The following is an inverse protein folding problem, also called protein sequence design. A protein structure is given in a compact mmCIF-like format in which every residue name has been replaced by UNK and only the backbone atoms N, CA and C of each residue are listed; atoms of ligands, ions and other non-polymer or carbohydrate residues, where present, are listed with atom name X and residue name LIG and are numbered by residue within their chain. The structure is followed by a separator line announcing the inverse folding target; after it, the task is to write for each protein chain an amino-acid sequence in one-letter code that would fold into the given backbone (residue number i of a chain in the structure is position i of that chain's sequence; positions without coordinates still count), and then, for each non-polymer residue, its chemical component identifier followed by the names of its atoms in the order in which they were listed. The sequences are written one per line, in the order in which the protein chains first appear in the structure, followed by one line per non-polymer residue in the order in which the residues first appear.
data_IF_508583665296
#
_entry.id   IF_508583665296
#
_cell.length_a   1.000
_cell.length_b   1.000
_cell.length_c   1.000
_cell.angle_alpha   90.00
_cell.angle_beta   90.00
_cell.angle_gamma   90.00
#
_symmetry.space_group_name_H-M   'P 1'
#
loop_
_entity.id
_entity.type
_entity.pdbx_description
1 polymer ?
#
# COMPACT_ATOMS: atom_id res chain seq x y z
N UNK A 1 -13.21 -9.63 -30.16
CA UNK A 1 -12.39 -8.41 -29.23
C UNK A 1 -12.98 -7.88 -28.11
N UNK A 2 -12.69 -7.75 -27.24
CA UNK A 2 -13.48 -7.08 -26.27
C UNK A 2 -12.72 -6.50 -25.66
N UNK A 3 -13.21 -5.25 -24.64
CA UNK A 3 -12.69 -4.55 -23.43
C UNK A 3 -11.37 -5.17 -22.39
N UNK A 4 -12.27 -6.52 -22.15
CA UNK A 4 -12.02 -7.72 -21.34
C UNK A 4 -10.14 -8.30 -21.99
N UNK A 5 -10.46 -8.48 -23.44
CA UNK A 5 -9.00 -8.41 -23.63
C UNK A 5 -7.52 -7.48 -23.39
N UNK A 6 -8.25 -6.25 -23.59
CA UNK A 6 -7.46 -5.38 -23.04
C UNK A 6 -6.99 -5.29 -21.48
N UNK A 7 -7.99 -5.55 -20.71
CA UNK A 7 -7.26 -5.77 -19.56
C UNK A 7 -6.87 -7.01 -19.21
N UNK A 8 -6.98 -8.07 -20.00
CA UNK A 8 -6.19 -9.36 -19.62
C UNK A 8 -4.55 -9.16 -20.33
N UNK A 9 -4.41 -8.11 -21.69
CA UNK A 9 -3.16 -8.01 -22.19
C UNK A 9 -2.37 -6.57 -20.85
N UNK A 10 -3.17 -5.79 -20.29
CA UNK A 10 -2.49 -4.64 -19.04
C UNK A 10 -2.07 -5.66 -18.39
N UNK A 11 -2.83 -6.72 -17.55
CA UNK A 11 -2.82 -7.65 -16.58
C UNK A 11 -1.45 -8.52 -17.02
N UNK A 12 -1.06 -9.05 -18.08
CA UNK A 12 -0.25 -9.47 -18.94
C UNK A 12 1.40 -8.93 -19.21
N UNK A 13 1.03 -7.93 -19.33
CA UNK A 13 2.51 -6.38 -19.88
C UNK A 13 2.80 -5.72 -18.42
N UNK A 14 2.17 -5.42 -17.74
CA UNK A 14 2.26 -4.59 -16.51
C UNK A 14 1.55 -5.09 -14.89
N UNK A 15 1.26 -6.10 -14.97
CA UNK A 15 0.77 -7.07 -13.90
C UNK A 15 -0.72 -6.45 -12.91
N UNK A 16 -1.05 -5.52 -13.68
CA UNK A 16 -2.45 -4.49 -13.22
C UNK A 16 -3.63 -5.91 -13.52
N UNK A 17 -4.03 -5.35 -12.04
CA UNK A 17 -5.47 -6.08 -12.06
C UNK A 17 -6.58 -5.34 -12.23
N UNK A 18 -7.86 -5.54 -12.88
CA UNK A 18 -8.56 -4.64 -12.95
C UNK A 18 -9.37 -4.68 -12.17
N UNK A 19 -9.59 -5.41 -10.61
CA UNK A 19 -10.25 -5.51 -9.77
C UNK A 19 -9.92 -4.48 -8.55
N UNK A 20 -8.69 -3.92 -8.46
CA UNK A 20 -7.71 -2.57 -8.05
C UNK A 20 -8.09 -1.22 -8.57
N UNK A 21 -8.29 -1.10 -10.23
CA UNK A 21 -8.85 0.28 -10.33
C UNK A 21 -9.89 0.29 -11.29
N UNK A 22 -10.47 -0.96 -11.42
CA UNK A 22 -12.27 -0.69 -12.02
C UNK A 22 -11.99 -1.41 -13.16
N UNK A 23 -12.90 -1.88 -13.92
CA UNK A 23 -13.12 -2.06 -15.62
C UNK A 23 -13.31 -0.87 -16.21
N UNK A 24 -14.33 -0.29 -15.76
CA UNK A 24 -14.77 0.79 -16.37
C UNK A 24 -13.70 1.90 -16.36
N UNK A 25 -12.58 2.34 -15.56
CA UNK A 25 -12.01 3.26 -15.56
C UNK A 25 -10.72 2.41 -16.69
N UNK A 26 -10.32 1.54 -16.78
CA UNK A 26 -9.57 0.87 -18.09
C UNK A 26 -10.46 0.82 -19.28
N UNK A 27 -11.69 0.78 -19.55
CA UNK A 27 -12.13 0.93 -20.72
C UNK A 27 -12.23 2.22 -20.97
N UNK A 28 -12.53 3.50 -20.22
CA UNK A 28 -12.45 4.48 -20.46
C UNK A 28 -11.08 5.26 -20.93
N UNK A 29 -9.53 4.67 -20.14
CA UNK A 29 -8.49 4.94 -20.87
C UNK A 29 -8.26 4.32 -22.14
N UNK A 30 -8.89 3.14 -22.37
CA UNK A 30 -9.03 2.44 -23.73
C UNK A 30 -9.75 3.49 -24.73
N UNK A 31 -10.36 4.03 -24.45
CA UNK A 31 -11.63 4.56 -25.45
C UNK A 31 -10.90 6.20 -25.52
N UNK A 32 -10.27 6.34 -24.57
CA UNK A 32 -9.72 7.64 -25.21
C UNK A 32 -8.18 7.43 -25.81
N UNK A 33 -7.67 6.47 -25.92
CA UNK A 33 -6.53 5.91 -26.67
C UNK A 33 -6.80 5.80 -27.90
N UNK A 34 -7.70 4.84 -28.19
CA UNK A 34 -8.72 4.88 -29.72
C UNK A 34 -9.14 6.13 -29.95
N UNK A 35 -10.11 7.63 -28.99
CA UNK A 35 -9.71 8.37 -30.14
C UNK A 35 -8.68 9.21 -30.57
N UNK A 36 -7.72 9.53 -29.88
CA UNK A 36 -6.50 10.15 -29.91
C UNK A 36 -5.67 9.28 -31.07
N UNK A 37 -6.01 7.80 -31.48
CA UNK A 37 -4.65 7.55 -32.45
C UNK A 37 -6.16 7.50 -34.04
N UNK A 38 -7.96 8.01 -33.22
CA UNK A 38 -8.47 7.74 -34.51
C UNK A 38 -8.99 6.63 -35.15
N UNK A 39 -8.75 5.71 -34.07
CA UNK A 39 -9.17 4.23 -34.31
C UNK A 39 -10.61 4.23 -33.13
N UNK A 40 -11.62 3.36 -34.22
CA UNK A 40 -12.94 3.66 -33.79
C UNK A 40 -13.61 2.34 -33.24
N UNK A 41 -12.51 1.20 -33.68
CA UNK A 41 -13.06 -0.34 -33.81
C UNK A 41 -11.92 -1.00 -32.26
N UNK A 42 -12.42 -1.23 -31.20
CA UNK A 42 -11.31 -2.16 -30.48
C UNK A 42 -10.64 -3.24 -30.53
N UNK A 43 -11.23 -4.40 -31.72
CA UNK A 43 -10.41 -5.03 -32.61
C UNK A 43 -9.43 -4.07 -32.97
N UNK A 44 -9.33 -3.30 -33.85
CA UNK A 44 -8.25 -2.62 -34.33
C UNK A 44 -7.67 -1.73 -33.23
N UNK A 45 -7.58 -1.33 -32.69
CA UNK A 45 -6.87 -1.04 -31.55
C UNK A 45 -6.08 -2.04 -31.29
N UNK A 46 -6.29 -2.96 -30.34
CA UNK A 46 -5.52 -3.90 -29.44
C UNK A 46 -4.46 -4.47 -30.45
N UNK A 47 -5.04 -4.69 -32.33
CA UNK A 47 -3.93 -4.89 -32.80
C UNK A 47 -2.83 -4.28 -32.82
N UNK A 48 -3.20 -2.76 -32.88
CA UNK A 48 -2.46 -1.28 -33.24
C UNK A 48 -1.16 -1.32 -31.99
N UNK A 49 -2.09 -1.58 -30.97
CA UNK A 49 -1.16 -1.60 -29.27
C UNK A 49 -0.20 -2.89 -29.68
N UNK A 50 -0.91 -3.45 -30.06
CA UNK A 50 0.76 -4.85 -29.74
C UNK A 50 1.20 -4.41 -30.74
N UNK A 51 1.65 -3.56 -31.79
CA UNK A 51 2.71 -3.75 -32.98
C UNK A 51 3.21 -2.11 -32.22
N UNK A 52 2.77 -1.36 -31.75
CA UNK A 52 3.09 0.11 -31.28
C UNK A 52 3.70 -0.30 -29.66
N UNK A 53 4.51 -0.29 -29.71
CA UNK A 53 5.41 0.15 -28.02
C UNK A 53 4.97 1.56 -27.74
N UNK A 54 4.97 3.10 -28.40
CA UNK A 54 4.88 3.99 -28.24
C UNK A 54 3.50 4.02 -27.52
N UNK A 55 2.54 3.23 -27.99
CA UNK A 55 0.80 3.32 -27.89
C UNK A 55 1.00 2.00 -26.88
N UNK A 56 1.58 1.71 -26.25
CA UNK A 56 1.67 1.11 -24.95
C UNK A 56 1.94 1.75 -24.38
N UNK A 57 2.59 2.42 -24.15
CA UNK A 57 3.26 3.54 -23.21
C UNK A 57 2.30 4.71 -22.91
N UNK A 58 1.82 5.16 -23.75
CA UNK A 58 0.50 5.69 -23.88
C UNK A 58 -0.88 5.08 -23.13
N UNK A 59 -1.03 4.13 -23.23
CA UNK A 59 -2.28 3.68 -22.19
C UNK A 59 -1.88 3.05 -21.06
N UNK A 60 -0.84 2.60 -20.98
CA UNK A 60 -0.20 2.57 -19.25
C UNK A 60 -0.33 4.18 -18.77
N UNK A 61 0.12 5.13 -19.76
CA UNK A 61 0.23 6.73 -18.90
C UNK A 61 -1.24 6.87 -18.60
N UNK A 62 -1.88 6.23 -19.24
CA UNK A 62 -3.61 6.52 -18.70
C UNK A 62 -4.44 5.74 -17.68
N UNK A 63 -3.73 4.83 -17.14
CA UNK A 63 -4.01 3.21 -16.46
C UNK A 63 -3.29 3.45 -15.47
N UNK A 64 -2.28 4.14 -15.06
CA UNK A 64 -1.83 4.12 -14.08
C UNK A 64 -2.54 5.49 -13.26
N UNK A 65 -1.73 5.28 -11.59
CA UNK A 65 -1.98 6.39 -10.64
C UNK A 65 -0.66 7.44 -10.15
N UNK A 66 -0.60 8.33 -10.36
CA UNK A 66 0.53 9.02 -10.23
C UNK A 66 0.31 9.56 -8.67
N UNK A 67 -0.12 8.99 -7.77
CA UNK A 67 -0.18 9.31 -6.46
C UNK A 67 1.10 9.68 -5.46
N UNK A 68 1.67 10.79 -5.44
CA UNK A 68 2.70 10.58 -4.38
C UNK A 68 2.74 12.10 -4.20
N UNK A 69 3.72 12.44 -2.65
CA UNK A 69 3.93 13.53 -2.04
C UNK A 69 5.30 13.66 -1.20
N UNK A 70 6.02 14.90 -0.65
CA UNK A 70 7.01 14.61 0.03
C UNK A 70 6.86 14.09 0.97
N UNK A 71 7.89 13.18 1.81
CA UNK A 71 7.57 12.59 3.37
C UNK A 71 6.30 11.90 3.45
N UNK A 72 5.91 11.04 2.22
CA UNK A 72 4.52 10.38 2.50
C UNK A 72 4.83 9.12 3.72
N UNK A 73 3.97 8.96 4.29
CA UNK A 73 4.15 7.61 5.65
C UNK A 73 5.83 8.72 6.31
N UNK A 74 5.30 9.70 6.89
CA UNK A 74 6.87 10.07 7.47
C UNK A 74 7.89 9.30 8.32
N UNK A 75 6.99 8.26 9.24
CA UNK A 75 7.69 6.96 10.00
C UNK A 75 8.79 6.29 9.39
N UNK A 76 8.05 5.85 7.95
CA UNK A 76 9.28 4.93 7.10
C UNK A 76 10.05 5.87 6.76
N UNK A 77 10.80 7.15 6.97
CA UNK A 77 11.89 8.37 6.71
C UNK A 77 12.47 8.11 7.93
N UNK A 78 11.67 8.33 9.22
CA UNK A 78 12.69 8.74 10.70
C UNK A 78 13.78 7.49 10.53
N UNK A 79 12.78 6.08 10.06
CA UNK A 79 13.07 5.07 11.17
C UNK A 79 14.45 5.07 9.70
N UNK A 80 14.36 5.19 8.36
CA UNK A 80 15.61 5.14 7.46
C UNK A 80 16.87 6.23 7.59
N UNK A 81 16.59 7.05 8.98
CA UNK A 81 17.90 8.18 9.31
C UNK A 81 17.87 7.44 10.53
N UNK A 82 16.86 6.12 11.23
CA UNK A 82 17.48 5.87 12.63
C UNK A 82 18.48 4.56 12.26
N UNK A 83 18.08 4.26 11.06
CA UNK A 83 18.74 3.00 10.53
C UNK A 83 20.21 3.20 10.25
N UNK A 84 20.01 4.51 9.36
CA UNK A 84 21.55 4.61 9.05
C UNK A 84 22.40 5.29 10.03
N UNK A 85 21.96 6.10 10.79
CA UNK A 85 22.91 6.34 12.25
C UNK A 85 23.48 5.59 13.32
N UNK A 86 22.33 4.27 13.25
CA UNK A 86 22.66 3.59 14.35
C UNK A 86 23.12 2.06 14.11
N UNK A 87 22.92 1.82 12.60
CA UNK A 87 23.37 0.51 12.21
C UNK A 87 24.52 0.85 10.69
N UNK A 88 24.16 1.36 10.00
CA UNK A 88 24.75 1.58 9.07
C UNK A 88 26.28 2.56 9.16
N UNK A 89 26.02 3.67 9.25
CA UNK A 89 27.42 4.56 9.39
C UNK A 89 28.27 3.91 10.77
N UNK A 90 27.88 3.42 12.12
CA UNK A 90 28.74 2.32 12.44
C UNK A 90 29.42 1.69 12.60
N UNK A 91 29.21 0.32 11.44
CA UNK A 91 29.61 -0.48 10.85
C UNK A 91 30.52 -0.14 9.21
N UNK A 92 29.64 0.60 8.33
CA UNK A 92 30.37 0.84 6.84
C UNK A 92 29.85 2.04 6.25
N UNK A 93 30.96 2.83 7.18
CA UNK A 93 31.31 4.57 6.92
C UNK A 93 31.71 4.59 5.55
N UNK A 94 32.10 3.49 4.88
CA UNK A 94 33.25 3.52 3.55
C UNK A 94 32.40 2.76 2.53
N UNK A 95 31.30 2.39 3.07
CA UNK A 95 30.20 1.91 2.03
C UNK A 95 29.49 2.25 1.27
N UNK A 96 29.23 2.39 0.29
CA UNK A 96 28.02 3.55 -0.58
C UNK A 96 26.88 2.43 -0.22
N UNK A 97 26.14 3.38 0.98
CA UNK A 97 24.54 2.62 1.37
C UNK A 97 23.84 2.47 -0.29
N UNK A 98 23.20 1.23 -1.06
CA UNK A 98 22.54 1.15 -1.66
C UNK A 98 21.05 1.48 -1.81
N UNK A 99 20.01 2.14 -2.39
CA UNK A 99 19.00 2.20 -2.37
C UNK A 99 18.10 2.16 -3.25
N UNK A 100 17.14 1.47 -3.22
CA UNK A 100 16.11 1.38 -4.65
C UNK A 100 14.66 2.12 -4.24
N UNK A 101 14.42 3.05 -4.73
CA UNK A 101 12.76 3.15 -4.99
C UNK A 101 11.92 2.73 -6.12
N UNK A 102 10.80 2.15 -5.97
CA UNK A 102 10.01 1.66 -6.94
C UNK A 102 8.55 1.00 -6.68
N UNK A 103 7.72 2.07 -7.09
CA UNK A 103 7.69 2.75 -8.51
C UNK A 103 8.43 4.18 -7.32
N UNK A 104 8.77 5.06 -8.64
CA UNK A 104 9.34 6.17 -7.76
C UNK A 104 8.30 7.34 -8.26
N UNK A 105 7.20 7.22 -9.33
CA UNK A 105 6.26 8.13 -9.72
C UNK A 105 6.83 9.58 -10.24
N UNK A 106 6.30 10.71 -9.63
CA UNK A 106 7.17 12.04 -10.19
C UNK A 106 8.19 12.02 -9.09
N UNK A 107 8.89 11.86 -8.35
CA UNK A 107 10.44 11.25 -7.93
C UNK A 107 9.77 12.24 -6.62
N UNK A 108 9.15 12.14 -5.93
CA UNK A 108 9.03 13.02 -4.47
C UNK A 108 9.30 11.66 -3.47
N UNK A 109 9.09 10.47 -3.07
CA UNK A 109 9.98 9.42 -2.76
C UNK A 109 11.15 8.91 -2.66
N UNK A 110 11.75 9.24 -4.02
CA UNK A 110 13.70 9.09 -3.63
C UNK A 110 13.70 10.02 -3.52
N UNK A 111 13.35 11.36 -3.69
CA UNK A 111 13.92 12.74 -2.95
C UNK A 111 14.08 12.97 -1.51
N UNK A 112 12.52 12.43 -0.76
CA UNK A 112 12.77 12.24 0.25
C UNK A 112 13.76 11.13 1.20
N UNK A 113 13.90 10.37 0.48
CA UNK A 113 14.72 9.15 0.94
C UNK A 113 15.99 9.82 0.51
N UNK A 114 16.54 10.72 -0.11
CA UNK A 114 17.61 11.95 -0.17
C UNK A 114 18.17 12.38 0.89
N UNK A 115 17.14 13.54 0.98
CA UNK A 115 16.88 14.30 2.15
C UNK A 115 17.26 13.71 3.43
N UNK A 116 16.61 12.08 3.30
CA UNK A 116 16.23 12.22 4.51
C UNK A 116 17.93 11.16 5.22
N UNK A 117 18.42 10.82 4.11
CA UNK A 117 20.07 10.32 3.95
C UNK A 117 21.11 11.67 4.56
N UNK A 118 20.69 12.86 3.75
CA UNK A 118 21.25 13.85 4.28
C UNK A 118 21.38 14.59 5.88
N UNK A 119 19.93 13.89 5.66
CA UNK A 119 19.93 14.66 7.53
C UNK A 119 20.12 13.34 8.50
N UNK A 120 20.48 12.22 7.87
CA UNK A 120 21.03 11.18 9.27
C UNK A 120 22.42 11.81 8.67
N UNK A 121 23.35 12.41 8.13
CA UNK A 121 24.86 12.62 8.21
C UNK A 121 25.25 11.91 7.05
N UNK A 122 24.39 10.99 6.17
CA UNK A 122 25.16 10.08 5.01
C UNK A 122 25.61 11.80 4.01
N UNK A 123 26.34 11.59 2.96
CA UNK A 123 26.77 12.83 1.76
C UNK A 123 26.86 12.14 0.36
N UNK A 124 26.62 12.79 -0.46
CA UNK A 124 26.68 11.66 -1.74
C UNK A 124 27.69 11.26 -2.49
N UNK A 125 28.76 10.71 -1.59
CA UNK A 125 29.78 9.33 -1.55
C UNK A 125 29.08 8.36 -1.24
N UNK A 126 28.47 8.64 -0.38
CA UNK A 126 28.39 7.38 1.10
C UNK A 126 26.78 7.17 0.59
N UNK A 127 25.84 7.47 -0.08
CA UNK A 127 24.62 6.60 -0.83
C UNK A 127 24.25 6.80 -2.53
N UNK A 128 24.28 5.98 -2.85
CA UNK A 128 23.32 5.41 -4.33
C UNK A 128 22.11 4.96 -4.45
N UNK A 129 21.37 5.95 -4.85
CA UNK A 129 19.59 5.73 -5.26
C UNK A 129 19.31 5.66 -6.30
N UNK A 130 18.48 4.47 -6.95
CA UNK A 130 18.03 4.19 -8.07
C UNK A 130 16.67 4.53 -7.67
N UNK A 131 15.90 5.01 -8.81
CA UNK A 131 14.66 4.92 -8.75
C UNK A 131 14.17 4.93 -10.03
N UNK A 132 12.78 3.89 -10.29
CA UNK A 132 12.57 3.27 -11.51
C UNK A 132 10.95 3.48 -11.47
N UNK A 133 10.55 3.87 -12.84
CA UNK A 133 9.18 3.90 -12.57
C UNK A 133 9.16 3.22 -13.94
N UNK A 134 7.41 2.79 -14.21
CA UNK A 134 7.15 2.20 -15.78
C UNK A 134 6.68 3.29 -16.76
N UNK A 135 6.64 4.64 -16.03
CA UNK A 135 6.08 5.96 -16.68
C UNK A 135 7.13 7.26 -17.07
N UNK A 136 7.51 7.16 -18.21
CA UNK A 136 8.37 8.18 -18.39
C UNK A 136 7.67 9.47 -18.23
N UNK A 137 6.31 9.53 -18.57
CA UNK A 137 5.84 10.77 -18.52
C UNK A 137 6.50 11.36 -17.00
N UNK A 138 6.11 10.19 -15.87
CA UNK A 138 5.96 10.16 -14.69
C UNK A 138 7.96 10.81 -14.62
N UNK A 139 8.83 9.79 -14.74
CA UNK A 139 10.48 9.78 -14.47
C UNK A 139 10.49 11.47 -15.32
N UNK A 140 9.96 12.08 -16.06
CA UNK A 140 10.53 13.12 -17.08
C UNK A 140 10.41 14.42 -16.36
N UNK A 141 8.98 14.20 -15.09
CA UNK A 141 8.17 15.26 -13.79
C UNK A 141 9.71 15.12 -12.86
N UNK A 142 10.05 14.04 -12.41
CA UNK A 142 10.82 13.15 -10.99
C UNK A 142 12.03 14.06 -12.09
N UNK A 143 13.23 13.79 -13.13
CA UNK A 143 13.64 14.67 -13.72
C UNK A 143 14.26 16.24 -13.52
N UNK A 144 12.86 16.61 -14.32
CA UNK A 144 13.02 18.23 -13.86
C UNK A 144 12.71 18.79 -12.39
N UNK A 145 12.59 18.05 -11.14
CA UNK A 145 12.02 18.21 -9.96
C UNK A 145 11.73 19.32 -9.23
N UNK A 146 10.95 19.92 -10.16
CA UNK A 146 10.34 21.27 -9.92
C UNK A 146 8.57 20.66 -9.79
N UNK A 147 7.90 20.97 -8.78
CA UNK A 147 7.02 20.59 -7.46
C UNK A 147 6.03 21.41 -7.52
N UNK A 148 4.61 21.17 -7.55
CA UNK A 148 3.81 22.51 -6.63
C UNK A 148 3.58 22.55 -5.50
N UNK A 149 2.43 22.87 -4.87
CA UNK A 149 2.09 23.51 -3.46
C UNK A 149 2.14 21.87 -2.90
N UNK A 150 1.14 21.05 -3.64
CA UNK A 150 0.23 19.70 -3.68
C UNK A 150 1.15 18.42 -3.52
N UNK A 151 2.43 18.53 -3.95
CA UNK A 151 3.46 18.01 -3.28
C UNK A 151 3.92 17.56 -2.04
N UNK A 152 3.75 19.09 -1.61
CA UNK A 152 4.33 19.20 -0.04
C UNK A 152 3.21 19.35 0.68
N UNK A 153 2.03 18.08 0.54
CA UNK A 153 0.93 18.02 1.59
C UNK A 153 1.32 17.03 2.48
N UNK A 154 1.13 17.77 4.14
CA UNK A 154 2.01 17.31 5.03
C UNK A 154 3.11 17.60 5.49
N UNK A 155 4.25 18.35 5.04
CA UNK A 155 5.14 18.52 4.95
C UNK A 155 4.75 20.19 6.04
N UNK A 156 6.34 20.13 6.79
CA UNK A 156 6.66 21.72 7.56
C UNK A 156 7.32 22.91 6.38
N UNK A 157 6.69 23.68 6.31
CA UNK A 157 7.05 25.22 5.75
C UNK A 157 8.48 25.26 6.02
N UNK A 158 9.09 24.92 6.78
CA UNK A 158 10.35 25.09 7.10
C UNK A 158 11.47 23.66 6.70
N UNK A 159 10.65 22.73 6.18
CA UNK A 159 11.08 21.65 5.06
C UNK A 159 11.35 22.08 4.02
N UNK A 160 10.29 22.56 3.15
CA UNK A 160 10.37 23.08 1.59
C UNK A 160 11.23 24.72 1.82
N UNK A 161 11.09 25.46 2.53
CA UNK A 161 12.09 26.34 2.82
C UNK A 161 13.74 25.73 2.56
N UNK A 162 14.47 24.77 3.14
CA UNK A 162 15.78 24.13 3.61
C UNK A 162 15.94 23.49 2.34
N UNK A 163 15.36 22.98 1.29
CA UNK A 163 15.48 22.14 0.03
C UNK A 163 15.11 22.42 -1.06
N UNK A 164 14.02 23.45 -0.87
CA UNK A 164 13.29 23.92 -2.68
C UNK A 164 13.36 25.62 -2.73
N UNK A 165 13.55 25.81 -3.76
CA UNK A 165 13.89 27.62 -4.52
C UNK A 165 12.44 27.70 -5.22
N UNK A 166 11.75 28.77 -4.80
CA UNK A 166 10.53 29.37 -5.21
C UNK A 166 11.24 29.67 -6.35
N UNK A 167 10.39 28.92 -7.89
CA UNK A 167 10.10 29.64 -8.96
C UNK A 167 9.29 30.15 -9.96
N UNK A 168 8.98 30.58 -11.05
CA UNK A 168 8.08 31.20 -11.63
C UNK A 168 6.74 29.51 -12.44
N UNK A 169 7.89 28.50 -12.27
CA UNK A 169 6.94 27.26 -12.48
C UNK A 169 6.92 25.88 -11.46
N UNK A 170 6.79 26.83 -10.03
CA UNK A 170 6.81 26.22 -9.33
C UNK A 170 8.30 26.23 -8.00
N UNK A 171 8.58 24.67 -7.21
CA UNK A 171 9.47 25.13 -6.05
C UNK A 171 10.38 23.84 -6.88
N UNK A 172 11.40 24.14 -6.83
CA UNK A 172 12.63 23.55 -7.51
C UNK A 172 13.26 23.02 -6.59
N UNK A 173 13.64 21.75 -6.75
CA UNK A 173 14.60 20.85 -5.69
C UNK A 173 15.63 21.09 -6.11
N UNK A 174 16.87 21.43 -4.79
CA UNK A 174 18.21 21.67 -4.53
C UNK A 174 18.89 20.57 -5.76
N UNK A 175 19.94 21.31 -6.45
CA UNK A 175 20.94 20.46 -6.84
C UNK A 175 21.46 19.10 -6.26
N UNK A 176 22.12 19.69 -5.29
CA UNK A 176 22.58 18.79 -4.07
C UNK A 176 21.51 17.40 -4.04
N UNK A 177 20.33 17.86 -3.60
CA UNK A 177 19.55 16.12 -3.48
C UNK A 177 19.32 15.59 -5.09
N UNK A 178 19.26 16.34 -6.13
CA UNK A 178 18.65 16.16 -7.41
C UNK A 178 19.97 14.92 -7.66
N UNK A 179 21.16 15.08 -7.59
CA UNK A 179 22.45 14.59 -7.44
C UNK A 179 22.57 13.07 -7.29
N UNK A 180 21.96 13.13 -5.92
CA UNK A 180 21.81 11.72 -5.19
C UNK A 180 20.78 10.83 -5.93
N UNK A 181 19.67 10.46 -7.06
CA UNK A 181 18.93 9.88 -7.60
C UNK A 181 18.79 10.13 -8.76
N UNK A 182 19.09 8.81 -9.24
CA UNK A 182 19.42 8.07 -10.50
C UNK A 182 18.26 7.65 -10.75
N UNK A 183 17.54 8.03 -11.96
CA UNK A 183 15.95 7.65 -12.54
C UNK A 183 16.55 6.34 -13.79
N UNK A 184 15.26 5.58 -14.05
CA UNK A 184 15.39 5.25 -14.80
C UNK A 184 13.87 4.35 -15.56
N UNK A 185 13.82 3.94 -16.76
CA UNK A 185 12.24 3.03 -16.52
C UNK A 185 12.74 1.80 -17.03
N UNK A 186 11.50 0.96 -15.68
CA UNK A 186 11.82 -0.40 -15.65
C UNK A 186 10.08 -0.87 -15.21
N UNK A 187 10.12 -2.06 -15.55
CA UNK A 187 8.83 -2.57 -15.00
C UNK A 187 8.87 -3.98 -13.96
N UNK A 188 8.65 -3.74 -12.44
CA UNK A 188 8.95 -4.35 -11.56
C UNK A 188 8.55 -5.93 -11.62
N UNK A 189 7.34 -6.27 -13.16
CA UNK A 189 7.04 -7.30 -12.93
C UNK A 189 7.78 -8.24 -13.77
N UNK A 190 9.30 -7.38 -14.47
CA UNK A 190 9.68 -8.60 -15.28
C UNK A 190 10.52 -9.30 -14.58
N UNK A 191 10.61 -10.52 -14.55
CA UNK A 191 11.65 -11.45 -13.82
C UNK A 191 12.94 -10.86 -13.63
N UNK A 192 13.44 -10.60 -14.93
CA UNK A 192 15.07 -9.94 -15.20
C UNK A 192 15.32 -8.48 -14.91
N UNK A 193 13.94 -7.54 -14.07
CA UNK A 193 14.30 -6.41 -13.64
C UNK A 193 15.32 -6.12 -13.07
N UNK A 194 16.01 -5.70 -13.61
CA UNK A 194 17.69 -5.13 -12.74
C UNK A 194 18.55 -6.38 -12.61
N UNK A 195 18.46 -7.25 -13.10
CA UNK A 195 19.03 -8.42 -13.37
C UNK A 195 20.84 -8.38 -13.40
N UNK A 196 21.62 -8.73 -12.78
CA UNK A 196 23.23 -8.70 -12.73
C UNK A 196 23.47 -7.16 -11.87
N UNK A 197 22.56 -6.41 -11.19
CA UNK A 197 22.80 -4.85 -10.82
C UNK A 197 23.04 -6.06 -9.24
N UNK A 198 24.35 -4.53 -8.75
CA UNK A 198 24.64 -5.05 -7.10
C UNK A 198 23.74 -4.83 -6.19
N UNK A 199 23.38 -6.07 -5.27
CA UNK A 199 22.65 -6.28 -4.31
C UNK A 199 21.83 -4.39 -3.49
N UNK A 200 20.87 -4.10 -3.10
CA UNK A 200 20.28 -3.16 -2.74
C UNK A 200 20.41 -3.62 -1.05
N UNK A 201 20.66 -2.50 -0.54
CA UNK A 201 20.81 -2.75 1.26
C UNK A 201 19.40 -1.70 1.71
N UNK A 202 18.67 -1.22 0.86
CA UNK A 202 17.27 -0.68 1.19
C UNK A 202 16.20 -0.79 -0.14
N UNK A 203 15.08 -1.01 -0.09
CA UNK A 203 14.32 -0.95 -1.45
C UNK A 203 13.40 -0.55 -0.56
N UNK A 204 12.10 1.04 -1.53
CA UNK A 204 11.17 0.99 -1.04
C UNK A 204 10.33 0.85 -1.92
N UNK A 205 9.13 0.07 -1.62
CA UNK A 205 8.20 -0.84 -2.84
C UNK A 205 7.16 -0.48 -2.18
N UNK A 206 6.53 0.94 -2.26
CA UNK A 206 5.28 1.34 -1.63
C UNK A 206 4.09 1.56 -2.43
N UNK A 207 2.76 1.63 -2.31
CA UNK A 207 1.74 2.11 -2.72
C UNK A 207 1.83 1.25 -4.47
N UNK A 208 2.09 0.28 -4.77
CA UNK A 208 2.36 -0.58 -6.10
C UNK A 208 1.30 -1.57 -6.04
N UNK A 209 2.04 -2.60 -5.07
CA UNK A 209 1.70 -3.95 -5.00
C UNK A 209 -0.01 -3.95 -4.77
N UNK A 210 -0.87 -2.85 -4.18
CA UNK A 210 -2.23 -2.96 -4.13
C UNK A 210 -2.59 -2.92 -5.59
N UNK A 211 -2.45 -2.40 -6.61
CA UNK A 211 -2.73 -3.02 -7.67
C UNK A 211 -2.32 -3.92 -8.52
N UNK A 212 -1.65 -5.02 -8.27
CA UNK A 212 -1.25 -6.02 -9.03
C UNK A 212 -2.30 -7.35 -7.99
N UNK A 213 -2.40 -8.23 -9.20
CA UNK A 213 -3.12 -9.62 -8.98
C UNK A 213 -2.25 -10.93 -8.25
N UNK A 214 -2.74 -11.65 -7.34
CA UNK A 214 -2.05 -12.27 -6.54
C UNK A 214 -0.83 -12.74 -7.05
N UNK A 215 -0.85 -13.59 -8.65
CA UNK A 215 0.31 -14.03 -9.17
C UNK A 215 1.44 -13.33 -9.38
N UNK A 216 0.93 -12.05 -9.69
CA UNK A 216 1.87 -10.64 -9.88
C UNK A 216 2.87 -10.39 -8.50
N UNK A 217 1.76 -10.31 -7.54
CA UNK A 217 3.03 -10.05 -5.97
C UNK A 217 3.24 -10.91 -5.47
N UNK A 218 3.14 -12.21 -6.09
CA UNK A 218 4.32 -13.24 -5.61
C UNK A 218 5.61 -13.21 -6.44
N UNK A 219 5.33 -13.03 -7.66
CA UNK A 219 6.63 -12.54 -8.37
C UNK A 219 7.16 -11.32 -8.49
N UNK A 220 6.70 -10.67 -8.28
CA UNK A 220 7.27 -8.99 -8.07
C UNK A 220 8.03 -9.24 -6.42
N UNK A 221 7.36 -9.63 -5.32
CA UNK A 221 8.32 -9.95 -4.17
C UNK A 221 9.79 -11.04 -4.29
N UNK A 222 9.36 -11.79 -4.93
CA UNK A 222 10.27 -12.69 -5.37
C UNK A 222 11.63 -11.94 -6.43
N UNK A 223 11.01 -11.29 -7.06
CA UNK A 223 12.22 -10.28 -7.84
C UNK A 223 12.92 -9.26 -6.61
N UNK A 224 12.01 -8.86 -5.72
CA UNK A 224 12.66 -7.90 -4.59
C UNK A 224 13.20 -8.45 -3.44
N UNK A 225 13.07 -10.08 -3.49
CA UNK A 225 14.17 -10.98 -2.68
C UNK A 225 15.72 -11.12 -3.37
N UNK A 226 15.63 -11.09 -4.67
CA UNK A 226 16.89 -11.14 -4.90
C UNK A 226 17.81 -9.96 -5.46
N UNK A 227 16.61 -8.90 -5.26
CA UNK A 227 17.63 -7.83 -5.41
C UNK A 227 18.08 -6.89 -4.14
N UNK A 228 17.06 -7.49 -3.07
CA UNK A 228 17.88 -7.22 -1.48
C UNK A 228 19.01 -7.60 -0.81
N UNK A 229 19.23 -7.16 -0.15
CA UNK A 229 20.81 -7.63 0.34
C UNK A 229 20.74 -8.76 1.70
N UNK A 230 21.36 -9.45 1.86
CA UNK A 230 21.35 -10.55 3.05
C UNK A 230 20.96 -9.62 4.07
N UNK A 231 20.23 -9.63 5.35
CA UNK A 231 19.63 -8.59 5.77
C UNK A 231 19.15 -7.03 5.73
N UNK A 232 19.20 -6.95 4.37
CA UNK A 232 18.60 -5.32 4.08
C UNK A 232 16.86 -5.26 4.35
N UNK A 233 16.52 -3.87 4.16
CA UNK A 233 15.15 -3.99 4.41
C UNK A 233 14.34 -3.02 3.42
N UNK A 234 13.10 -3.90 3.66
CA UNK A 234 12.26 -3.51 2.36
C UNK A 234 11.42 -2.58 3.14
N UNK A 235 10.96 -1.31 2.69
CA UNK A 235 9.42 -0.93 3.07
C UNK A 235 8.44 -0.71 1.98
N UNK A 236 7.54 -1.06 2.74
CA UNK A 236 5.87 -1.10 1.88
C UNK A 236 4.78 -0.18 2.62
N UNK A 237 4.10 -0.21 1.69
CA UNK A 237 2.60 0.84 2.02
C UNK A 237 1.85 0.17 3.26
N UNK A 238 1.43 1.03 3.45
CA UNK A 238 0.32 0.64 4.81
C UNK A 238 -0.64 -0.52 4.40
N UNK A 239 -0.87 -0.59 3.28
CA UNK A 239 -2.12 -1.35 2.81
C UNK A 239 -1.26 -2.86 2.20
N UNK A 240 -0.15 -2.91 1.79
CA UNK A 240 0.35 -3.98 1.21
C UNK A 240 1.30 -4.55 2.24
N UNK A 241 1.14 -4.26 3.34
CA UNK A 241 1.90 -5.30 4.72
C UNK A 241 1.75 -6.79 4.69
N UNK A 242 0.47 -6.94 4.51
CA UNK A 242 -0.52 -8.14 4.40
C UNK A 242 0.55 -9.06 2.94
N UNK A 243 0.86 -8.81 2.03
CA UNK A 243 1.72 -9.30 0.82
C UNK A 243 2.80 -10.28 1.30
N UNK A 244 3.72 -9.70 2.63
CA UNK A 244 4.76 -10.12 2.59
C UNK A 244 4.34 -11.36 4.10
N UNK A 245 3.24 -11.79 4.08
CA UNK A 245 3.20 -12.89 4.67
C UNK A 245 3.57 -14.01 4.18
N UNK A 246 4.25 -14.89 4.94
CA UNK A 246 4.71 -15.93 4.15
C UNK A 246 5.90 -16.19 3.55
N UNK A 247 6.48 -14.93 3.21
CA UNK A 247 8.00 -14.64 2.58
C UNK A 247 9.14 -14.32 3.83
N UNK A 248 10.32 -14.09 3.00
CA UNK A 248 11.55 -13.97 4.29
C UNK A 248 11.69 -12.55 4.76
N UNK A 249 10.76 -11.83 5.08
CA UNK A 249 10.81 -11.08 5.92
C UNK A 249 9.63 -10.79 6.95
N UNK A 250 10.79 -10.34 8.22
CA UNK A 250 10.33 -9.40 8.97
C UNK A 250 10.22 -8.27 9.67
N UNK A 251 8.96 -8.20 9.97
CA UNK A 251 8.33 -6.24 10.60
C UNK A 251 9.73 -6.19 11.75
N UNK A 252 10.50 -5.15 11.20
CA UNK A 252 10.84 -4.48 12.79
C UNK A 252 10.31 -3.91 13.68
N UNK A 253 10.51 -3.45 14.61
CA UNK A 253 9.84 -3.05 15.94
C UNK A 253 9.79 -1.40 15.62
N UNK A 254 9.39 -1.11 14.75
CA UNK A 254 9.05 0.66 14.62
C UNK A 254 7.47 0.46 13.94
N UNK A 255 6.80 0.54 14.41
CA UNK A 255 5.41 0.70 14.35
C UNK A 255 4.93 2.05 13.46
N UNK A 256 4.16 1.54 12.73
CA UNK A 256 3.83 2.50 11.37
C UNK A 256 5.38 3.07 10.51
N UNK A 257 6.40 2.22 10.73
CA UNK A 257 7.36 2.11 9.66
C UNK A 257 7.11 2.11 8.45
N UNK A 258 6.17 0.38 8.09
CA UNK A 258 5.83 -0.65 7.42
C UNK A 258 7.53 -1.17 7.01
N UNK A 259 8.16 -0.83 7.58
CA UNK A 259 10.08 -1.12 7.20
C UNK A 259 9.79 -3.14 7.71
N UNK A 260 10.37 -4.06 6.63
CA UNK A 260 10.34 -5.52 7.42
C UNK A 260 12.10 -5.71 6.63
N UNK A 261 12.33 -6.79 7.84
CA UNK A 261 13.94 -6.78 7.37
C UNK A 261 14.03 -8.16 6.82
N UNK A 262 15.02 -8.67 5.55
CA UNK A 262 15.16 -9.53 5.02
C UNK A 262 16.20 -10.90 6.09
N UNK A 263 15.46 -11.63 6.48
CA UNK A 263 16.13 -13.19 7.42
C UNK A 263 16.93 -13.84 6.28
N UNK A 264 18.04 -14.45 6.80
CA UNK A 264 18.62 -14.83 6.00
C UNK A 264 18.01 -16.52 6.67
N UNK A 265 16.96 -17.43 5.69
CA UNK A 265 16.94 -18.90 6.30
C UNK A 265 18.01 -19.67 6.24
N UNK A 266 19.05 -19.62 7.72
CA UNK A 266 19.65 -20.85 7.77
C UNK A 266 19.48 -22.05 7.30
N UNK A 267 19.50 -23.02 6.11
CA UNK A 267 18.61 -24.13 5.76
C UNK A 267 19.89 -25.53 7.02
N UNK A 268 19.36 -25.11 8.08
CA UNK A 268 19.95 -26.09 8.95
C UNK A 268 18.86 -26.44 10.33
N UNK A 269 17.93 -26.82 10.57
CA UNK A 269 17.26 -28.20 11.36
C UNK A 269 15.86 -28.61 11.29
N UNK A 270 16.37 -29.88 10.57
CA UNK A 270 15.08 -30.77 9.83
C UNK A 270 14.32 -31.03 11.46
N UNK A 271 13.35 -31.35 11.64
CA UNK A 271 12.28 -31.47 12.20
C UNK A 271 12.51 -32.13 13.74
N UNK A 272 11.97 -32.33 14.67
CA UNK A 272 11.53 -32.69 15.80
C UNK A 272 9.85 -32.78 15.81
N UNK A 273 8.90 -33.17 15.65
CA UNK A 273 7.74 -33.25 15.95
C UNK A 273 8.05 -33.99 17.75
N UNK A 274 6.75 -33.76 18.35
CA UNK A 274 6.43 -34.75 19.07
C UNK A 274 4.81 -34.94 18.91
N UNK A 275 4.69 -36.01 18.88
CA UNK A 275 3.86 -37.22 18.90
C UNK A 275 2.55 -37.04 19.90
N UNK A 276 1.46 -37.52 19.45
CA UNK A 276 0.29 -36.74 20.38
C UNK A 276 -0.14 -37.89 21.26
N UNK A 277 -0.41 -37.88 22.66
CA UNK A 277 -1.33 -39.01 23.13
C UNK A 277 -1.23 -38.62 24.89
N UNK A 278 -2.00 -37.97 25.67
CA UNK A 278 -2.58 -38.49 26.81
C UNK A 278 -4.14 -37.40 27.48
N UNK A 279 -5.07 -38.25 27.74
CA UNK A 279 -6.43 -37.84 27.75
C UNK A 279 -7.06 -37.13 29.14
N UNK A 280 -7.99 -36.64 28.92
CA UNK A 280 -9.25 -36.24 30.11
C UNK A 280 -9.51 -36.39 31.18
N UNK A 281 -10.23 -35.83 31.07
CA UNK A 281 -11.81 -35.98 32.88
C UNK A 281 -11.44 -34.90 33.41
N UNK A 282 -11.85 -33.90 33.92
CA UNK A 282 -13.94 -33.70 34.22
C UNK A 282 -14.55 -33.01 34.13
N UNK A 283 -15.79 -32.55 33.92
CA UNK A 283 -17.29 -31.92 34.44
C UNK A 283 -17.02 -31.09 35.82
N UNK A 284 -17.52 -29.76 35.10
CA UNK A 284 -18.52 -29.27 35.92
C UNK A 284 -19.38 -27.65 35.42
N UNK A 285 -20.73 -28.32 35.74
CA UNK A 285 -21.34 -27.37 35.44
C UNK A 285 -22.42 -27.16 37.29
N UNK A 286 -23.35 -26.17 37.53
CA UNK A 286 -24.01 -24.94 36.91
C UNK A 286 -24.22 -23.54 37.44
N UNK A 287 -25.36 -22.68 37.07
CA UNK A 287 -26.60 -22.80 36.94
C UNK A 287 -27.48 -21.74 35.86
N UNK A 288 -28.45 -22.28 35.73
CA UNK A 288 -29.12 -21.62 34.98
C UNK A 288 -30.04 -20.66 35.80
N UNK A 289 -30.80 -18.85 35.20
CA UNK A 289 -31.70 -18.14 35.55
C UNK A 289 -32.69 -18.35 33.79
N UNK A 290 -34.09 -17.15 34.63
CA UNK A 290 -34.84 -18.26 33.69
C UNK A 290 -35.45 -17.42 32.82
N UNK A 291 -36.75 -17.96 32.12
CA UNK A 291 -37.55 -17.30 31.07
C UNK A 291 -38.36 -16.49 31.32
N UNK A 292 -38.95 -15.47 30.84
CA UNK A 292 -40.28 -15.05 30.71
C UNK A 292 -40.16 -14.77 29.34
N UNK A 293 -40.67 -15.64 28.55
CA UNK A 293 -42.37 -15.04 28.14
C UNK A 293 -42.67 -14.89 26.75
N UNK A 294 -42.79 -15.60 25.88
CA UNK A 294 -43.64 -15.45 24.55
C UNK A 294 -45.25 -14.35 24.11
N UNK A 295 -45.05 -13.27 23.33
CA UNK A 295 -46.02 -13.21 22.52
C UNK A 295 -45.63 -13.14 20.80
N UNK A 296 -46.61 -13.85 20.39
CA UNK A 296 -46.36 -14.65 18.55
C UNK A 296 -46.61 -13.77 17.61
N UNK A 297 -46.31 -14.18 15.98
CA UNK A 297 -45.75 -12.84 15.35
C UNK A 297 -47.04 -12.69 14.51
N UNK A 298 -46.14 -11.73 13.70
CA UNK A 298 -47.60 -10.91 12.41
C UNK A 298 -46.40 -10.66 11.23
N UNK A 299 -47.04 -11.35 9.60
CA UNK A 299 -46.65 -11.37 8.61
C UNK A 299 -45.64 -10.79 8.11
N UNK A 300 -44.75 -11.99 7.04
CA UNK A 300 -44.34 -11.57 5.72
C UNK A 300 -45.05 -10.52 4.97
N UNK A 301 -44.69 -9.35 4.46
CA UNK A 301 -44.75 -8.54 3.09
C UNK A 301 -43.24 -8.14 2.32
N UNK A 302 -42.99 -9.10 1.14
CA UNK A 302 -42.48 -8.56 0.32
C UNK A 302 -43.04 -7.12 -0.09
N UNK A 303 -42.53 -6.10 -0.40
CA UNK A 303 -42.88 -5.01 -1.24
C UNK A 303 -41.57 -3.56 -1.44
N UNK A 304 -40.82 -3.78 -2.14
CA UNK A 304 -39.80 -2.58 -3.07
C UNK A 304 -40.19 -1.59 -2.85
N UNK A 305 -39.26 -0.60 -2.01
CA UNK A 305 -39.36 0.74 -2.77
C UNK A 305 -38.15 1.18 -2.21
N UNK A 306 -37.20 1.26 -3.46
CA UNK A 306 -35.88 1.79 -3.73
C UNK A 306 -36.39 3.32 -4.00
N UNK A 307 -36.42 4.01 -2.64
CA UNK A 307 -36.48 5.47 -2.73
C UNK A 307 -34.91 6.33 -3.14
N UNK A 308 -34.50 7.03 -3.88
CA UNK A 308 -33.40 7.58 -4.38
C UNK A 308 -32.78 8.80 -3.46
N UNK A 309 -31.99 8.74 -2.50
CA UNK A 309 -32.03 9.94 -1.55
C UNK A 309 -29.95 9.54 -1.53
N UNK A 310 -29.58 10.96 -2.42
CA UNK A 310 -28.60 11.66 -1.82
C UNK A 310 -27.70 11.33 -0.80
N UNK A 311 -27.01 10.47 -1.08
CA UNK A 311 -25.91 9.81 0.48
C UNK A 311 -24.79 9.65 0.23
N UNK A 312 -23.95 9.17 -1.20
CA UNK A 312 -23.08 8.68 -1.27
C UNK A 312 -21.99 9.85 -1.53
N UNK A 313 -22.30 11.09 -1.31
CA UNK A 313 -21.73 11.98 -1.26
C UNK A 313 -21.24 12.26 0.37
N UNK A 314 -21.35 12.28 1.26
CA UNK A 314 -20.80 12.09 2.49
C UNK A 314 -19.78 11.38 2.76
N UNK A 315 -19.90 9.80 2.31
CA UNK A 315 -18.95 9.08 2.60
C UNK A 315 -17.76 9.53 1.62
N UNK A 316 -18.33 9.24 0.52
CA UNK A 316 -16.58 10.21 -0.37
C UNK A 316 -16.42 11.25 -0.12
N UNK A 317 -16.69 12.14 0.32
CA UNK A 317 -16.32 13.42 0.97
C UNK A 317 -15.59 13.34 2.59
N UNK A 318 -15.83 12.21 3.21
CA UNK A 318 -15.33 11.72 4.49
C UNK A 318 -13.81 10.90 3.96
N UNK A 319 -13.78 10.20 2.84
CA UNK A 319 -12.80 9.44 2.42
C UNK A 319 -11.79 10.88 1.67
N UNK A 320 -11.90 11.19 1.00
CA UNK A 320 -11.47 12.77 0.67
C UNK A 320 -10.88 13.78 1.80
N UNK A 321 -11.45 13.89 2.81
CA UNK A 321 -11.37 14.80 3.70
C UNK A 321 -10.09 13.59 4.64
N UNK A 322 -10.28 12.17 4.68
CA UNK A 322 -9.01 11.50 5.06
C UNK A 322 -7.64 11.24 4.55
N UNK A 323 -7.69 11.26 3.34
CA UNK A 323 -6.71 11.63 1.89
C UNK A 323 -6.00 12.43 2.37
N UNK A 324 -6.92 13.48 2.70
CA UNK A 324 -6.62 15.40 2.56
C UNK A 324 -5.30 15.62 3.94
N UNK A 325 -5.69 14.78 5.34
CA UNK A 325 -5.29 14.38 6.51
C UNK A 325 -6.78 15.36 7.26
N UNK A 326 -7.28 15.73 6.65
CA UNK A 326 -8.40 16.29 7.81
C UNK A 326 -8.91 15.01 8.57
N UNK A 327 -8.37 14.27 9.33
CA UNK A 327 -8.77 13.03 9.90
C UNK A 327 -9.93 12.70 10.80
N UNK A 328 -10.52 14.29 11.99
CA UNK A 328 -11.23 14.48 12.32
C UNK A 328 -12.41 14.96 11.85
N UNK A 329 -12.48 15.47 10.94
CA UNK A 329 -13.58 16.19 10.33
C UNK A 329 -13.97 14.50 9.33
N UNK A 330 -13.18 13.88 8.82
CA UNK A 330 -13.71 12.78 8.12
C UNK A 330 -13.98 11.76 9.36
N UNK A 331 -13.62 11.26 10.88
CA UNK A 331 -14.50 11.17 11.49
C UNK A 331 -16.01 11.54 11.43
N UNK A 332 -15.80 12.59 12.00
CA UNK A 332 -17.16 13.30 11.90
C UNK A 332 -17.95 13.28 10.86
N UNK A 333 -18.00 13.12 9.40
CA UNK A 333 -18.67 12.58 8.62
C UNK A 333 -18.97 11.42 8.74
N UNK A 334 -18.11 10.40 8.63
CA UNK A 334 -18.13 8.91 8.99
C UNK A 334 -19.05 8.97 10.13
N UNK A 335 -19.06 9.42 11.24
CA UNK A 335 -20.08 8.95 12.22
C UNK A 335 -21.80 9.81 11.80
N UNK A 336 -21.86 10.87 11.26
CA UNK A 336 -22.70 11.22 10.59
C UNK A 336 -23.79 10.02 9.55
N UNK A 337 -22.60 9.97 8.70
CA UNK A 337 -23.01 9.22 7.61
C UNK A 337 -23.71 7.06 8.43
N UNK A 338 -22.78 7.04 9.50
CA UNK A 338 -23.22 6.21 9.86
C UNK A 338 -24.41 6.36 10.85
N UNK A 339 -24.85 7.50 11.26
CA UNK A 339 -26.23 7.54 12.06
C UNK A 339 -26.98 7.27 11.37
N UNK A 340 -27.20 7.39 9.72
CA UNK A 340 -28.08 7.03 8.90
C UNK A 340 -27.72 5.75 8.43
N UNK A 341 -27.08 5.40 8.24
CA UNK A 341 -26.15 4.51 7.70
C UNK A 341 -25.56 3.19 8.59
N UNK A 342 -26.23 2.65 9.36
CA UNK A 342 -25.43 1.86 10.64
C UNK A 342 -24.71 0.32 10.09
N UNK A 343 -25.15 -0.01 8.58
CA UNK A 343 -24.74 -1.14 8.28
C UNK A 343 -23.52 -1.48 7.07
N UNK A 344 -23.01 -0.06 6.90
CA UNK A 344 -21.93 0.03 6.24
C UNK A 344 -20.47 -0.44 6.73
N UNK A 345 -20.24 -1.82 5.85
CA UNK A 345 -18.81 -1.92 6.31
C UNK A 345 -17.66 -0.72 6.47
N UNK A 346 -17.91 -0.58 4.87
CA UNK A 346 -16.69 0.70 4.19
C UNK A 346 -16.34 1.83 5.25
N UNK A 347 -17.86 2.29 5.60
CA UNK A 347 -17.81 3.69 7.08
C UNK A 347 -16.78 3.24 7.90
N UNK A 348 -16.85 2.01 8.52
CA UNK A 348 -16.79 1.53 9.77
C UNK A 348 -15.09 1.62 9.66
N UNK A 349 -14.84 0.75 7.85
CA UNK A 349 -13.23 0.47 7.69
C UNK A 349 -12.75 1.66 7.77
N UNK A 350 -13.32 2.69 7.11
CA UNK A 350 -12.97 4.23 7.23
C UNK A 350 -12.43 4.87 8.41
N UNK A 351 -13.70 4.91 9.25
CA UNK A 351 -13.57 5.27 10.78
C UNK A 351 -12.24 4.75 11.50
N UNK A 352 -12.31 3.46 11.44
CA UNK A 352 -11.10 2.92 12.47
C UNK A 352 -9.75 3.28 11.59
N UNK A 353 -10.05 3.27 10.64
CA UNK A 353 -8.27 4.03 10.13
C UNK A 353 -8.34 5.39 10.74
N UNK A 354 -9.23 6.08 10.44
CA UNK A 354 -8.80 7.71 10.55
C UNK A 354 -8.87 7.65 12.09
N UNK A 355 -9.29 7.31 13.12
CA UNK A 355 -9.50 7.07 14.56
C UNK A 355 -7.82 6.36 14.53
N UNK A 356 -7.73 5.25 13.90
CA UNK A 356 -6.03 5.04 14.57
C UNK A 356 -5.15 5.86 14.05
N UNK A 357 -5.22 6.43 13.39
CA UNK A 357 -4.40 7.73 12.35
C UNK A 357 -4.42 8.84 13.57
N UNK A 358 -4.87 9.18 14.28
CA UNK A 358 -4.97 10.31 15.42
C UNK A 358 -4.59 9.42 16.67
N UNK A 359 -4.02 8.29 17.09
CA UNK A 359 -3.73 7.54 18.04
C UNK A 359 -4.97 7.40 19.18
N UNK A 360 -6.06 7.11 18.53
CA UNK A 360 -7.41 6.50 18.92
C UNK A 360 -7.77 4.78 19.01
N UNK A 361 -6.29 4.43 19.58
CA UNK A 361 -6.77 2.80 18.82
C UNK A 361 -7.36 2.18 19.59
N UNK A 362 -8.20 2.60 20.72
CA UNK A 362 -9.38 1.83 21.72
C UNK A 362 -10.89 1.84 20.49
N UNK A 363 -11.19 3.29 20.26
CA UNK A 363 -12.28 3.05 19.28
C UNK A 363 -11.78 2.69 17.97
N UNK A 364 -10.69 2.92 17.65
CA UNK A 364 -10.51 2.19 16.27
C UNK A 364 -10.45 0.50 16.18
N UNK A 365 -10.07 0.24 16.74
CA UNK A 365 -10.61 -1.51 17.50
C UNK A 365 -12.00 -1.73 17.67
N UNK A 366 -12.96 -0.83 17.94
CA UNK A 366 -14.16 -0.62 18.02
C UNK A 366 -15.29 -0.55 16.59
N UNK A 367 -14.49 0.34 15.93
CA UNK A 367 -14.86 0.26 14.50
C UNK A 367 -14.48 -0.73 13.83
N UNK A 368 -13.35 -1.22 13.54
CA UNK A 368 -12.71 -2.59 12.99
C UNK A 368 -13.55 -3.59 13.42
N UNK A 369 -13.72 -3.93 14.74
CA UNK A 369 -14.97 -4.95 15.24
C UNK A 369 -16.00 -4.90 14.43
N UNK A 370 -17.24 -3.77 14.40
CA UNK A 370 -17.71 -3.47 13.33
C UNK A 370 -18.08 -4.23 12.41
N UNK A 371 -16.70 -3.68 11.79
CA UNK A 371 -17.16 -3.80 9.97
C UNK A 371 -16.83 -5.62 10.03
N UNK A 372 -15.98 -6.03 11.00
CA UNK A 372 -15.87 -7.37 11.16
C UNK A 372 -17.13 -7.99 10.87
N UNK A 373 -18.10 -7.49 12.39
CA UNK A 373 -19.26 -8.09 12.77
C UNK A 373 -20.33 -8.06 11.50
N UNK A 374 -20.40 -6.98 11.09
CA UNK A 374 -21.30 -7.10 9.31
C UNK A 374 -20.92 -7.99 8.27
N UNK A 375 -19.68 -7.62 8.18
CA UNK A 375 -18.81 -8.49 6.97
C UNK A 375 -17.40 -9.34 7.87
N UNK A 376 -17.64 -10.68 8.06
CA UNK A 376 -16.63 -11.53 8.90
C UNK A 376 -15.69 -11.90 8.10
N UNK A 377 -15.53 -11.16 6.54
CA UNK A 377 -14.49 -11.59 5.55
C UNK A 377 -14.20 -10.57 5.33
N UNK A 378 -14.12 -9.26 5.93
CA UNK A 378 -13.74 -8.63 5.67
C UNK A 378 -12.22 -7.96 5.88
N UNK A 379 -11.45 -8.46 5.09
CA UNK A 379 -9.74 -8.74 4.96
C UNK A 379 -8.82 -7.73 5.63
N UNK A 380 -9.40 -6.24 4.94
CA UNK A 380 -8.65 -4.75 5.55
C UNK A 380 -8.82 -4.58 7.09
N UNK A 381 -10.31 -4.72 7.84
CA UNK A 381 -10.54 -4.47 8.84
C UNK A 381 -9.70 -5.54 10.14
N UNK A 382 -9.90 -6.87 9.40
CA UNK A 382 -8.89 -8.03 10.26
C UNK A 382 -7.51 -7.59 10.44
N UNK A 383 -7.21 -7.23 9.10
CA UNK A 383 -5.99 -6.82 9.28
C UNK A 383 -5.36 -5.78 10.70
N UNK A 384 -6.46 -4.41 10.26
CA UNK A 384 -5.82 -3.37 11.04
C UNK A 384 -5.84 -3.71 12.47
N UNK A 385 -6.84 -4.78 12.88
CA UNK A 385 -7.18 -5.06 14.22
C UNK A 385 -6.32 -6.07 14.78
N UNK A 386 -5.69 -7.08 14.00
CA UNK A 386 -4.55 -7.75 14.38
C UNK A 386 -3.15 -6.83 14.40
N UNK A 387 -2.72 -5.83 14.10
CA UNK A 387 -1.81 -5.35 14.08
C UNK A 387 -2.22 -4.10 15.45
N UNK A 388 -3.53 -3.64 15.52
CA UNK A 388 -3.89 -3.28 17.07
C UNK A 388 -3.74 -4.03 18.09
N UNK A 389 -3.67 -5.05 18.06
CA UNK A 389 -3.29 -6.34 18.69
C UNK A 389 -1.99 -6.41 19.39
N UNK A 390 -1.25 -6.35 18.51
CA UNK A 390 0.44 -6.37 18.31
C UNK A 390 0.91 -5.78 19.16
N UNK A 391 0.53 -3.99 18.89
CA UNK A 391 0.79 -2.83 19.44
C UNK A 391 0.17 -2.78 20.92
N UNK A 392 -0.74 -3.90 21.28
CA UNK A 392 -1.10 -3.95 22.70
C UNK A 392 -0.75 -5.06 23.18
N UNK A 393 0.56 -5.55 22.63
CA UNK A 393 1.30 -6.93 23.24
C UNK A 393 -0.03 -7.69 23.41
N UNK A 394 -1.09 -7.90 22.76
CA UNK A 394 -1.86 -9.15 22.81
C UNK A 394 -1.43 -10.06 21.03
N UNK A 395 -0.76 -10.31 21.76
CA UNK A 395 0.17 -11.47 20.63
C UNK A 395 -1.00 -12.39 20.28
N UNK A 396 -1.50 -13.50 21.45
CA UNK A 396 -2.82 -14.42 21.17
C UNK A 396 -3.67 -14.20 20.42
N UNK A 397 -4.26 -12.68 20.24
CA UNK A 397 -5.13 -12.47 19.98
C UNK A 397 -4.83 -12.12 18.06
N UNK A 398 -3.76 -11.14 18.14
CA UNK A 398 -3.28 -10.87 16.97
C UNK A 398 -3.38 -12.42 16.10
N UNK A 399 -2.45 -13.30 16.52
CA UNK A 399 -2.45 -14.79 15.84
C UNK A 399 -3.75 -15.49 15.66
N UNK A 400 -4.44 -15.28 16.13
CA UNK A 400 -6.06 -15.59 15.92
C UNK A 400 -6.74 -14.57 14.69
N UNK A 401 -6.67 -13.76 14.57
CA UNK A 401 -7.11 -12.98 13.69
C UNK A 401 -6.23 -13.15 12.17
N UNK A 402 -4.96 -12.94 12.35
CA UNK A 402 -3.99 -13.99 11.30
C UNK A 402 -4.57 -15.12 10.77
N UNK A 403 -4.48 -16.02 11.74
CA UNK A 403 -4.97 -17.30 11.07
C UNK A 403 -6.31 -17.50 10.23
N UNK A 404 -7.42 -16.41 11.09
CA UNK A 404 -8.75 -16.07 10.18
C UNK A 404 -8.47 -16.03 9.09
N UNK A 405 -7.46 -14.33 8.93
CA UNK A 405 -7.28 -14.02 7.32
C UNK A 405 -7.15 -15.13 6.44
N UNK A 406 -6.11 -16.12 6.94
CA UNK A 406 -5.24 -16.94 6.54
C UNK A 406 -6.22 -18.01 6.18
N UNK A 407 -7.39 -18.28 6.84
CA UNK A 407 -8.30 -18.82 6.12
C UNK A 407 -9.40 -18.43 4.89
N UNK A 408 -9.60 -17.12 5.02
CA UNK A 408 -10.29 -16.49 3.77
C UNK A 408 -9.92 -16.76 2.73
N UNK A 409 -8.10 -16.42 2.63
CA UNK A 409 -7.28 -16.20 1.49
C UNK A 409 -7.22 -17.75 0.42
N UNK A 410 -7.11 -18.94 0.84
CA UNK A 410 -6.95 -20.24 1.09
C UNK A 410 -8.59 -20.56 0.52
N UNK A 411 -10.15 -20.10 0.48
CA UNK A 411 -11.34 -20.74 0.47
C UNK A 411 -12.25 -19.73 -0.85
N UNK A 412 -10.98 -18.44 -1.15
CA UNK A 412 -11.51 -18.42 -2.60
C UNK A 412 -10.69 -18.54 -3.55
#
# INVERSE_FOLDING_TARGET
MTYSEGEALLRRKIGLDASSIGSGAIARAIDRRMADCGITDIASYLRHLEESSQEWQALIDSVIVPETWFLREPESFKFLQQYAISEWLPNQSQRVLRVLSVPCSTGEEPYSIAIAALESGLNVANIHIDAVDISNKCLATAQRAIYDQYSFRGCSPSFQARYFQATPAGYQLSEQVRHMVNFSQGNLVNPDFLAGTAPYDVIFCRNLLIYFDRDTKERTISVIEKLLSQTGLLFVGHAEAGVLFNSQFVAVPHSLAFAYRKVSISRHSAKKHPDPRKQAIADKRPPQLSKSQTQQPVAKTNTNQILPDSTPDLLEQAKALANQGCLNEAIQLCNDYLSQNRISVEAYVLLGQAQQAIGQNQQAAESFQKAIYLQPTQEEALTHLALLKEHQGDVAGANLLWQRIHRLQNHL
#
